data_IF_173895678857
#
_entry.id   IF_173895678857
#
_cell.length_a   1.000
_cell.length_b   1.000
_cell.length_c   1.000
_cell.angle_alpha   90.00
_cell.angle_beta   90.00
_cell.angle_gamma   90.00
#
_symmetry.space_group_name_H-M   'P 1'
#
loop_
_entity.id
_entity.type
_entity.pdbx_description
1 polymer ?
#
# COMPACT_ATOMS: atom_id res chain seq x y z
N UNK A 1 0.30 11.23 15.82
CA UNK A 1 -0.30 10.25 15.15
C UNK A 1 -0.89 9.02 16.26
N UNK A 2 -1.82 8.21 15.99
CA UNK A 2 -2.84 7.78 17.03
C UNK A 2 -1.75 6.11 17.03
N UNK A 3 -1.68 5.67 17.90
CA UNK A 3 -0.85 4.04 17.77
C UNK A 3 -1.96 3.07 17.25
N UNK A 4 -1.14 2.28 16.18
CA UNK A 4 -1.82 1.54 15.29
C UNK A 4 -1.62 -0.16 16.12
N UNK A 5 -2.22 -1.35 15.60
CA UNK A 5 -1.60 -2.51 15.59
C UNK A 5 -1.74 -3.39 14.22
N UNK A 6 -0.43 -3.85 13.91
CA UNK A 6 -0.30 -4.77 12.78
C UNK A 6 -0.36 -5.91 12.77
N UNK A 7 -0.66 -6.27 11.73
CA UNK A 7 -0.66 -8.04 11.57
C UNK A 7 0.07 -8.08 10.61
N UNK A 8 1.08 -8.83 10.36
CA UNK A 8 2.02 -8.92 8.99
C UNK A 8 2.20 -10.61 8.99
N UNK A 9 1.59 -10.60 8.10
CA UNK A 9 1.56 -11.91 6.84
C UNK A 9 2.20 -12.34 5.71
N UNK A 10 2.84 -13.48 5.54
CA UNK A 10 4.05 -13.97 4.60
C UNK A 10 3.53 -14.93 4.16
N UNK A 11 3.53 -14.97 2.64
CA UNK A 11 2.60 -15.54 1.84
C UNK A 11 3.64 -16.92 1.99
N UNK A 12 3.22 -18.29 1.53
CA UNK A 12 3.46 -19.23 2.02
C UNK A 12 3.14 -20.25 0.92
N UNK A 13 3.70 -21.40 0.47
CA UNK A 13 3.20 -22.34 -0.19
C UNK A 13 2.52 -23.39 0.96
N UNK A 14 1.73 -23.50 0.45
CA UNK A 14 0.71 -24.52 0.92
C UNK A 14 0.86 -26.08 0.72
N UNK A 15 0.27 -27.31 0.84
CA UNK A 15 -0.18 -28.49 0.10
C UNK A 15 -1.67 -28.14 0.08
N UNK A 16 -2.23 -28.83 -1.10
CA UNK A 16 -3.88 -28.78 -1.11
C UNK A 16 -3.99 -29.92 -1.02
N UNK A 17 -4.83 -30.38 0.05
CA UNK A 17 -5.19 -31.41 0.65
C UNK A 17 -6.23 -32.46 -0.21
N UNK A 18 -6.73 -32.13 -1.62
CA UNK A 18 -7.58 -33.05 -1.78
C UNK A 18 -7.76 -32.40 -3.68
N UNK A 19 -6.06 -32.20 -3.64
CA UNK A 19 -6.15 -31.39 -5.54
C UNK A 19 -4.98 -32.46 -6.02
N UNK A 20 -5.23 -33.53 -7.45
CA UNK A 20 -4.31 -33.98 -8.28
C UNK A 20 -3.69 -33.65 -8.79
N UNK A 21 -4.14 -32.37 -9.55
CA UNK A 21 -3.05 -31.52 -10.27
C UNK A 21 -2.55 -30.41 -9.78
N UNK A 22 -2.93 -29.37 -8.98
CA UNK A 22 -2.32 -28.40 -8.26
C UNK A 22 -1.52 -28.94 -6.48
N UNK A 23 -0.43 -29.47 -6.42
CA UNK A 23 0.04 -29.87 -5.04
C UNK A 23 -0.27 -29.07 -3.91
N UNK A 24 0.13 -27.58 -4.52
CA UNK A 24 0.27 -26.03 -3.61
C UNK A 24 -0.67 -25.36 -4.08
N UNK A 25 -0.75 -24.68 -3.07
CA UNK A 25 -1.63 -23.01 -3.13
C UNK A 25 -0.97 -22.18 -2.10
N UNK A 26 -0.63 -20.63 -3.24
CA UNK A 26 -0.42 -19.66 -2.27
C UNK A 26 -1.61 -19.40 -0.89
N UNK A 27 -1.17 -19.28 0.68
CA UNK A 27 -1.78 -18.78 1.30
C UNK A 27 -1.05 -17.82 2.34
N UNK A 28 -1.21 -16.92 3.39
CA UNK A 28 -0.92 -16.02 3.99
C UNK A 28 -1.25 -16.42 5.30
N UNK A 29 0.21 -16.96 5.97
CA UNK A 29 0.38 -17.13 7.33
C UNK A 29 0.72 -15.82 7.77
N UNK A 30 0.17 -15.99 9.38
CA UNK A 30 0.64 -14.71 10.22
C UNK A 30 1.98 -15.01 11.01
N UNK A 31 2.95 -14.55 10.63
CA UNK A 31 4.24 -14.46 11.11
C UNK A 31 4.58 -13.12 12.26
N UNK A 32 3.75 -12.25 12.36
CA UNK A 32 4.44 -11.30 13.06
C UNK A 32 3.37 -10.17 13.40
N UNK A 33 2.92 -10.01 15.03
CA UNK A 33 2.27 -9.00 15.36
C UNK A 33 2.84 -7.84 15.92
N UNK A 34 2.42 -6.27 15.89
CA UNK A 34 3.45 -5.47 16.56
C UNK A 34 2.26 -4.46 16.88
N UNK A 35 1.66 -4.62 18.48
CA UNK A 35 0.80 -4.57 19.37
C UNK A 35 0.89 -2.86 19.08
N UNK A 36 0.03 -2.16 19.84
CA UNK A 36 -0.50 -0.81 19.88
C UNK A 36 1.02 0.12 20.52
N UNK A 37 1.84 -0.40 21.76
CA UNK A 37 2.74 0.27 22.63
C UNK A 37 4.16 -0.32 21.59
N UNK A 38 4.37 -1.08 20.92
CA UNK A 38 5.47 -1.17 20.25
C UNK A 38 4.94 -0.50 19.00
N UNK A 39 4.04 -0.17 18.11
CA UNK A 39 3.73 0.83 17.43
C UNK A 39 4.03 1.82 17.50
N UNK A 40 3.92 2.59 18.61
CA UNK A 40 4.69 3.49 19.05
C UNK A 40 6.11 4.06 19.72
N UNK A 41 6.28 2.45 20.24
CA UNK A 41 8.40 2.57 20.45
C UNK A 41 8.75 2.69 18.93
N UNK A 42 8.41 2.32 17.92
CA UNK A 42 8.79 1.66 16.28
C UNK A 42 9.02 2.69 15.64
N UNK A 43 7.80 3.32 15.39
CA UNK A 43 7.35 4.83 14.36
C UNK A 43 7.75 5.87 14.68
N UNK A 44 8.64 6.80 13.85
CA UNK A 44 8.89 7.93 14.35
C UNK A 44 7.80 8.86 14.35
N UNK A 45 6.43 8.76 13.48
CA UNK A 45 5.92 9.84 13.38
C UNK A 45 4.25 9.25 14.79
N UNK A 46 4.44 8.15 15.39
CA UNK A 46 3.49 8.37 16.59
C UNK A 46 4.01 8.41 17.29
N UNK A 47 5.44 7.95 18.31
CA UNK A 47 5.93 8.11 19.39
C UNK A 47 7.81 8.38 19.43
N UNK A 48 8.53 8.91 18.39
CA UNK A 48 9.51 9.17 18.00
C UNK A 48 10.99 7.70 18.22
N UNK A 49 9.79 6.71 17.49
CA UNK A 49 10.78 5.40 17.42
C UNK A 49 11.56 5.44 15.59
N UNK A 50 12.57 4.33 15.70
CA UNK A 50 13.80 4.46 15.16
C UNK A 50 13.12 4.56 13.78
N UNK A 51 12.06 4.07 13.07
CA UNK A 51 11.40 3.72 11.59
C UNK A 51 10.88 5.22 11.32
N UNK A 52 11.24 5.65 10.21
CA UNK A 52 10.59 6.69 9.65
C UNK A 52 9.43 6.85 8.33
N UNK A 53 10.36 6.04 7.67
CA UNK A 53 10.22 5.73 5.89
C UNK A 53 10.35 4.27 6.19
N UNK A 54 9.73 4.05 4.80
CA UNK A 54 9.16 3.05 3.71
C UNK A 54 10.33 1.74 4.32
N UNK A 55 11.43 1.99 3.23
CA UNK A 55 12.75 1.57 3.07
C UNK A 55 13.44 0.62 4.78
N UNK A 56 12.84 2.19 5.78
CA UNK A 56 13.75 1.61 6.84
C UNK A 56 12.53 0.45 7.41
N UNK A 57 11.37 0.03 7.53
CA UNK A 57 10.22 -0.54 7.50
C UNK A 57 10.49 -1.85 6.85
N UNK A 58 10.65 -1.83 5.70
CA UNK A 58 10.90 -3.05 4.57
C UNK A 58 12.24 -3.76 5.22
N UNK A 59 13.09 -2.90 5.55
CA UNK A 59 14.24 -3.21 6.47
C UNK A 59 14.20 -4.40 8.10
N UNK A 60 13.37 -3.96 8.62
CA UNK A 60 12.78 -4.36 9.27
C UNK A 60 12.17 -5.49 9.38
N UNK A 61 11.26 -5.44 8.39
CA UNK A 61 10.54 -6.87 8.40
C UNK A 61 11.50 -7.98 7.95
N UNK A 62 12.71 -7.85 6.90
CA UNK A 62 13.59 -8.79 6.27
C UNK A 62 14.17 -8.84 7.55
N UNK A 63 14.63 -8.59 8.34
CA UNK A 63 15.68 -8.50 9.56
C UNK A 63 14.93 -9.54 10.65
N UNK A 64 13.63 -9.43 10.72
CA UNK A 64 12.38 -10.25 11.60
C UNK A 64 12.36 -11.53 10.73
N UNK A 65 12.18 -11.37 9.31
CA UNK A 65 10.78 -12.65 8.72
C UNK A 65 11.59 -13.21 7.33
N UNK A 66 13.17 -12.18 7.07
CA UNK A 66 13.55 -12.89 6.14
C UNK A 66 12.92 -12.57 4.63
N UNK A 67 13.40 -13.02 3.30
CA UNK A 67 12.76 -12.95 2.30
C UNK A 67 11.76 -13.32 1.93
N UNK A 68 11.12 -12.70 1.22
CA UNK A 68 9.40 -13.08 0.60
C UNK A 68 8.39 -11.88 0.62
N UNK A 69 6.84 -12.26 0.05
CA UNK A 69 5.85 -11.63 0.11
C UNK A 69 5.13 -11.32 1.31
N UNK A 70 5.28 -10.18 1.71
CA UNK A 70 4.33 -9.51 2.84
C UNK A 70 2.81 -8.73 2.81
N UNK A 71 2.14 -9.50 3.52
CA UNK A 71 0.54 -8.42 3.41
C UNK A 71 0.38 -7.77 4.78
N UNK A 72 0.35 -6.63 4.85
CA UNK A 72 0.54 -6.37 6.70
C UNK A 72 -1.07 -5.52 6.40
N UNK A 73 -1.50 -5.85 7.40
CA UNK A 73 -3.04 -5.35 7.95
C UNK A 73 -3.05 -4.50 9.45
N UNK A 74 -3.51 -3.45 9.05
CA UNK A 74 -3.40 -2.50 10.33
C UNK A 74 -4.55 -2.06 10.86
N UNK A 75 -5.02 -1.89 11.97
CA UNK A 75 -5.51 -1.79 13.14
C UNK A 75 -5.82 -0.61 13.80
N UNK A 76 -6.75 0.54 13.94
CA UNK A 76 -6.94 1.49 15.11
C UNK A 76 -7.92 1.42 16.11
N UNK A 77 -7.58 1.61 17.11
CA UNK A 77 -8.57 1.35 18.37
C UNK A 77 -9.55 2.27 18.33
N UNK A 78 -10.86 2.04 17.98
CA UNK A 78 -11.59 3.24 18.15
C UNK A 78 -12.09 3.61 16.74
N UNK A 79 -11.84 2.88 15.88
CA UNK A 79 -11.67 2.94 14.13
C UNK A 79 -12.55 1.67 13.63
N UNK A 80 -13.43 1.34 12.88
CA UNK A 80 -14.20 0.57 12.65
C UNK A 80 -13.36 -0.33 11.09
N UNK A 81 -13.48 -1.55 11.58
CA UNK A 81 -12.79 -2.06 10.06
C UNK A 81 -11.21 -2.27 9.87
N UNK A 82 -10.34 -2.76 9.20
CA UNK A 82 -8.86 -3.26 8.77
C UNK A 82 -8.87 -2.94 7.98
N UNK A 83 -7.43 -2.64 7.69
CA UNK A 83 -6.95 -1.43 6.38
C UNK A 83 -5.60 -2.23 5.72
N UNK A 84 -5.31 -2.27 4.49
CA UNK A 84 -3.96 -2.56 4.23
C UNK A 84 -2.75 -1.31 4.80
N UNK A 85 -1.87 -2.05 5.48
CA UNK A 85 -1.15 -0.86 5.59
C UNK A 85 0.12 -1.24 4.64
N UNK A 86 0.78 -2.49 4.62
CA UNK A 86 1.76 -2.61 3.46
C UNK A 86 1.80 -3.70 2.75
N UNK A 87 1.93 -3.93 1.04
CA UNK A 87 2.00 -4.93 0.34
C UNK A 87 3.52 -4.95 -0.28
N UNK A 88 4.44 -5.80 -0.23
CA UNK A 88 6.01 -5.75 -0.51
C UNK A 88 6.17 -6.57 -0.30
N UNK A 89 7.25 -7.09 -1.32
CA UNK A 89 7.84 -7.87 -1.92
C UNK A 89 9.50 -7.54 -1.45
N UNK A 90 10.12 -8.67 -0.37
CA UNK A 90 11.32 -8.32 0.17
C UNK A 90 12.08 -9.73 -0.26
N UNK A 91 13.23 -9.00 -0.56
CA UNK A 91 14.50 -10.18 -1.00
C UNK A 91 15.66 -9.13 -0.93
N UNK A 92 16.89 -10.27 -0.91
CA UNK A 92 18.29 -9.91 -0.04
C UNK A 92 18.97 -8.74 -0.59
N UNK A 93 18.80 -8.35 -1.66
CA UNK A 93 19.08 -6.81 -2.21
C UNK A 93 18.01 -5.49 -2.57
N UNK A 94 17.22 -5.63 -1.92
CA UNK A 94 15.91 -4.75 -1.97
C UNK A 94 14.48 -5.04 -1.75
N UNK A 95 13.71 -4.10 -1.82
CA UNK A 95 12.13 -4.45 -1.80
C UNK A 95 11.48 -3.62 -2.72
N UNK A 96 10.07 -4.17 -3.06
CA UNK A 96 9.40 -3.15 -3.62
C UNK A 96 8.01 -3.74 -3.37
N UNK A 97 7.46 -2.41 -3.38
CA UNK A 97 5.72 -2.52 -2.91
C UNK A 97 5.05 -3.29 -4.33
N UNK A 98 4.37 -4.17 -3.66
CA UNK A 98 3.25 -4.68 -5.08
C UNK A 98 1.77 -4.11 -5.10
N UNK A 99 1.84 -3.76 -6.22
CA UNK A 99 0.08 -3.55 -6.46
C UNK A 99 -0.51 -4.23 -6.22
N UNK A 100 -1.78 -4.07 -5.12
CA UNK A 100 -2.78 -4.68 -4.66
C UNK A 100 -3.27 -5.70 -6.03
N UNK A 101 -3.97 -6.32 -6.50
CA UNK A 101 -4.62 -6.65 -6.80
C UNK A 101 -6.54 -6.26 -6.61
N UNK A 102 -6.85 -5.35 -8.02
CA UNK A 102 -7.45 -5.02 -7.93
C UNK A 102 -8.92 -5.55 -8.65
N UNK A 103 -10.11 -5.73 -8.05
CA UNK A 103 -11.31 -6.16 -8.31
C UNK A 103 -11.50 -6.14 -9.62
N UNK A 104 -12.13 -6.98 -10.46
CA UNK A 104 -12.86 -7.05 -11.99
C UNK A 104 -13.69 -5.45 -12.07
N UNK A 105 -14.41 -5.33 -11.23
CA UNK A 105 -15.29 -3.91 -11.10
C UNK A 105 -14.02 -2.72 -10.69
N UNK A 106 -13.09 -2.79 -10.50
CA UNK A 106 -12.02 -2.02 -10.84
C UNK A 106 -11.39 -1.60 -11.66
N UNK A 107 -10.80 -2.69 -12.13
CA UNK A 107 -10.23 -2.83 -13.33
C UNK A 107 -11.46 -1.96 -14.72
N UNK A 108 -12.87 -2.33 -14.53
CA UNK A 108 -14.08 -1.70 -15.58
C UNK A 108 -13.90 -0.05 -15.42
N UNK A 109 -13.74 0.40 -13.39
CA UNK A 109 -13.77 2.05 -13.75
C UNK A 109 -12.56 2.41 -14.19
N UNK A 110 -11.32 1.43 -14.34
CA UNK A 110 -10.11 2.38 -15.10
C UNK A 110 -10.02 2.16 -16.27
N UNK A 111 -10.25 0.96 -17.19
CA UNK A 111 -10.72 1.06 -18.21
C UNK A 111 -12.09 2.35 -19.13
N UNK A 112 -12.92 2.77 -18.23
CA UNK A 112 -14.00 3.77 -18.36
C UNK A 112 -13.21 4.95 -18.22
N UNK A 113 -12.33 5.37 -17.52
CA UNK A 113 -11.70 6.70 -17.21
C UNK A 113 -10.66 6.46 -18.54
N UNK A 114 -10.38 5.43 -18.75
CA UNK A 114 -8.87 5.53 -19.97
C UNK A 114 -9.72 5.91 -21.37
N UNK A 115 -11.03 5.10 -21.28
CA UNK A 115 -11.97 5.53 -22.35
C UNK A 115 -12.49 7.40 -22.60
N UNK A 116 -12.83 7.32 -21.56
CA UNK A 116 -13.90 8.98 -21.46
C UNK A 116 -11.83 9.82 -21.88
N UNK A 117 -10.55 9.76 -21.37
CA UNK A 117 -9.89 10.62 -22.05
C UNK A 117 -9.27 10.75 -23.49
N UNK A 118 -9.55 9.40 -23.87
CA UNK A 118 -9.29 9.29 -25.44
C UNK A 118 -10.53 9.90 -26.13
N UNK A 119 -11.61 9.98 -25.71
CA UNK A 119 -13.16 10.83 -25.93
C UNK A 119 -13.04 12.25 -25.51
N UNK A 120 -12.49 12.56 -24.45
CA UNK A 120 -11.94 14.01 -24.41
C UNK A 120 -11.05 14.68 -25.61
N UNK A 121 -9.78 13.89 -25.74
CA UNK A 121 -8.82 13.93 -26.81
C UNK A 121 -9.44 14.78 -28.18
N UNK A 122 -9.91 13.29 -28.66
CA UNK A 122 -10.77 12.81 -30.01
C UNK A 122 -11.34 14.17 -30.32
N UNK A 123 -12.24 14.64 -29.15
CA UNK A 123 -13.10 15.71 -29.20
C UNK A 123 -12.42 17.29 -29.54
N UNK A 124 -10.82 16.82 -29.14
CA UNK A 124 -10.10 18.53 -29.30
C UNK A 124 -9.82 18.66 -30.87
N UNK A 125 -8.90 17.14 -30.94
CA UNK A 125 -8.87 17.14 -32.20
C UNK A 125 -10.02 17.13 -33.55
N UNK A 126 -11.16 16.68 -33.32
CA UNK A 126 -12.11 17.59 -34.28
C UNK A 126 -13.01 18.43 -34.49
N UNK A 127 -12.98 19.06 -35.63
CA UNK A 127 -13.62 19.92 -36.28
C UNK A 127 -14.77 19.94 -36.49
N UNK A 128 -15.79 19.00 -36.53
CA UNK A 128 -17.09 18.69 -36.93
C UNK A 128 -17.83 18.85 -35.66
N UNK A 129 -19.12 19.32 -36.03
CA UNK A 129 -20.14 19.77 -35.19
C UNK A 129 -20.91 18.46 -34.39
N UNK A 130 -21.16 17.80 -35.45
CA UNK A 130 -21.98 16.45 -35.18
C UNK A 130 -21.19 15.64 -34.30
N UNK A 131 -20.07 15.50 -35.04
CA UNK A 131 -19.11 14.61 -34.17
C UNK A 131 -18.58 14.49 -32.75
N UNK A 132 -18.59 16.15 -32.76
CA UNK A 132 -18.41 16.60 -31.01
C UNK A 132 -19.42 16.57 -30.03
N UNK A 133 -20.65 16.75 -30.65
CA UNK A 133 -21.85 16.28 -30.05
C UNK A 133 -22.29 14.99 -29.69
N UNK A 134 -21.84 13.55 -30.37
CA UNK A 134 -22.06 12.29 -30.41
C UNK A 134 -20.36 12.08 -29.19
N UNK A 135 -19.23 12.19 -29.38
CA UNK A 135 -18.42 12.47 -28.49
C UNK A 135 -18.63 12.95 -27.36
N UNK A 136 -19.37 14.22 -27.23
CA UNK A 136 -19.60 14.56 -25.44
C UNK A 136 -20.78 13.88 -24.81
N UNK A 137 -21.84 12.82 -25.67
CA UNK A 137 -22.98 12.03 -24.56
C UNK A 137 -22.33 10.84 -24.88
N UNK A 138 -21.45 10.28 -25.43
CA UNK A 138 -20.51 9.19 -24.86
C UNK A 138 -19.63 9.53 -23.68
N UNK A 139 -19.08 10.80 -23.71
CA UNK A 139 -18.40 11.26 -22.47
C UNK A 139 -19.24 10.79 -21.25
N UNK A 140 -20.34 11.69 -21.29
CA UNK A 140 -21.35 11.78 -20.32
C UNK A 140 -22.00 10.19 -19.79
N UNK A 141 -22.35 9.37 -20.75
CA UNK A 141 -22.99 8.30 -20.59
C UNK A 141 -21.86 7.33 -19.84
N UNK A 142 -20.68 7.06 -20.18
CA UNK A 142 -19.53 6.98 -19.68
C UNK A 142 -19.50 7.21 -18.29
N UNK A 143 -19.59 8.91 -18.10
CA UNK A 143 -19.21 9.50 -16.33
C UNK A 143 -20.57 9.00 -15.90
N UNK A 144 -21.60 8.53 -15.98
CA UNK A 144 -22.99 8.12 -15.41
C UNK A 144 -22.44 6.79 -14.95
N UNK A 145 -22.12 5.85 -15.53
CA UNK A 145 -21.65 4.66 -15.70
C UNK A 145 -20.82 4.26 -14.48
N UNK A 146 -19.34 5.17 -14.24
CA UNK A 146 -19.00 5.19 -13.32
C UNK A 146 -19.51 6.17 -12.08
N UNK A 147 -20.43 6.54 -11.66
CA UNK A 147 -20.69 7.26 -10.67
C UNK A 147 -21.99 6.41 -10.05
N UNK A 148 -22.97 5.33 -11.26
CA UNK A 148 -23.39 4.71 -10.29
C UNK A 148 -22.55 3.28 -9.67
N UNK A 149 -21.32 3.28 -10.68
CA UNK A 149 -20.52 2.13 -9.92
C UNK A 149 -20.29 2.56 -8.30
N UNK A 150 -19.28 3.97 -7.93
CA UNK A 150 -19.03 4.86 -6.67
C UNK A 150 -20.51 4.95 -6.18
N UNK A 151 -21.75 5.02 -6.16
CA UNK A 151 -22.48 4.74 -5.82
C UNK A 151 -22.98 3.44 -5.42
N UNK A 152 -22.55 2.75 -5.69
CA UNK A 152 -22.02 1.01 -4.70
C UNK A 152 -21.30 1.56 -3.96
N UNK A 153 -20.29 1.59 -4.44
CA UNK A 153 -18.74 1.66 -3.38
C UNK A 153 -18.65 2.57 -2.63
N UNK A 154 -19.90 3.76 -2.78
CA UNK A 154 -19.73 4.37 -0.98
C UNK A 154 -20.67 3.86 -0.16
N UNK A 155 -21.08 2.95 -0.38
CA UNK A 155 -21.82 2.34 0.84
C UNK A 155 -20.96 1.00 1.61
N UNK A 156 -19.25 0.93 0.53
CA UNK A 156 -18.08 0.11 0.82
C UNK A 156 -17.22 1.26 1.14
N UNK A 157 -17.19 2.17 2.21
CA UNK A 157 -15.64 3.28 2.78
C UNK A 157 -14.60 2.59 1.80
N UNK A 158 -13.94 3.54 1.19
CA UNK A 158 -12.26 3.43 0.90
C UNK A 158 -11.55 3.42 1.89
N UNK A 159 -11.02 2.13 1.95
CA UNK A 159 -10.13 1.63 2.80
C UNK A 159 -8.99 2.54 2.03
N UNK A 160 -8.40 3.76 2.80
CA UNK A 160 -7.02 3.83 2.64
C UNK A 160 -5.64 3.70 3.01
N UNK A 161 -5.34 2.71 1.67
CA UNK A 161 -4.39 2.03 1.38
C UNK A 161 -3.22 2.42 1.39
N UNK A 162 -2.03 1.72 2.37
CA UNK A 162 -0.57 2.14 2.65
C UNK A 162 -0.32 2.82 3.67
N UNK A 163 1.24 2.80 4.05
CA UNK A 163 1.64 2.96 5.38
C UNK A 163 1.52 4.05 5.52
N UNK A 164 0.95 5.41 4.70
CA UNK A 164 0.92 6.23 4.89
C UNK A 164 -0.34 7.28 5.75
N UNK A 165 -0.10 7.35 6.98
CA UNK A 165 0.90 8.53 7.38
C UNK A 165 1.80 8.06 7.94
N UNK A 166 1.60 6.72 8.37
CA UNK A 166 2.58 6.44 9.25
C UNK A 166 4.19 5.97 9.36
N UNK A 167 4.29 5.93 7.57
CA UNK A 167 5.89 5.99 7.07
C UNK A 167 5.84 6.94 6.28
N UNK A 168 7.24 7.80 6.04
CA UNK A 168 7.56 8.76 5.15
C UNK A 168 7.82 7.52 3.70
N UNK A 169 7.20 8.09 2.55
CA UNK A 169 7.82 7.11 1.40
C UNK A 169 9.06 7.99 0.56
N UNK A 170 9.68 7.27 0.68
CA UNK A 170 11.39 7.58 0.28
C UNK A 170 11.65 7.08 -1.49
N UNK A 171 10.05 6.27 -2.16
CA UNK A 171 10.74 6.45 -3.58
C UNK A 171 9.72 6.25 -4.24
N UNK A 172 9.46 6.07 -5.38
CA UNK A 172 8.77 5.74 -6.29
C UNK A 172 7.98 4.29 -6.39
N UNK A 173 6.51 4.65 -6.30
CA UNK A 173 5.89 3.13 -5.62
C UNK A 173 5.88 2.68 -6.90
N UNK A 174 5.90 0.71 -6.22
CA UNK A 174 6.03 -0.33 -7.58
C UNK A 174 7.64 -0.60 -7.95
N UNK A 175 8.61 0.60 -7.95
CA UNK A 175 9.71 -0.11 -8.59
C UNK A 175 10.59 -0.61 -7.56
N UNK A 176 12.29 -1.45 -7.79
CA UNK A 176 12.78 -2.40 -6.82
C UNK A 176 13.70 -1.07 -6.23
N UNK A 177 14.11 -1.45 -4.84
CA UNK A 177 14.54 -0.30 -4.31
C UNK A 177 15.77 -1.38 -3.13
N UNK A 178 16.73 -0.57 -2.99
CA UNK A 178 17.73 -0.65 -1.94
C UNK A 178 16.90 -0.17 -0.70
N UNK A 179 17.38 -1.22 0.59
CA UNK A 179 17.17 -0.53 1.89
C UNK A 179 17.94 0.78 2.18
N UNK A 180 17.10 1.53 3.38
CA UNK A 180 18.13 2.26 4.12
C UNK A 180 18.62 1.80 5.46
N UNK A 181 19.43 2.51 6.35
CA UNK A 181 19.76 2.34 7.53
C UNK A 181 18.71 2.99 8.40
N UNK A 182 18.69 2.74 9.46
CA UNK A 182 18.24 3.25 10.90
C UNK A 182 18.95 4.49 10.85
N UNK A 183 18.19 5.42 11.23
CA UNK A 183 19.23 6.95 11.46
C UNK A 183 19.26 6.13 13.05
N UNK A 184 20.39 5.80 13.66
CA UNK A 184 20.83 6.08 14.77
C UNK A 184 21.06 7.30 15.43
N UNK A 185 20.15 8.13 16.38
CA UNK A 185 20.37 9.20 16.68
C UNK A 185 21.66 9.18 17.98
N UNK A 186 22.93 9.04 17.30
CA UNK A 186 24.23 9.76 18.24
C UNK A 186 23.46 10.29 19.29
N UNK A 187 23.62 10.19 20.63
CA UNK A 187 23.65 11.33 21.65
C UNK A 187 25.10 11.28 21.68
N UNK A 188 25.29 12.69 21.12
CA UNK A 188 26.52 13.35 21.74
C UNK A 188 26.59 13.24 23.49
N UNK A 189 27.62 12.16 23.34
CA UNK A 189 28.07 12.67 25.13
C UNK A 189 29.15 14.14 24.89
N UNK A 190 28.26 14.78 25.63
CA UNK A 190 28.51 16.40 26.36
C UNK A 190 30.06 15.60 27.12
N UNK A 191 31.23 15.53 26.54
CA UNK A 191 32.85 15.75 27.16
C UNK A 191 32.52 16.73 28.31
N UNK A 192 32.26 16.71 29.49
CA UNK A 192 32.46 17.89 30.47
C UNK A 192 34.15 17.35 30.84
N UNK A 193 34.40 18.55 29.98
CA UNK A 193 36.56 18.55 30.46
C UNK A 193 36.01 19.36 31.71
N UNK A 194 36.51 18.80 32.88
CA UNK A 194 37.26 19.05 34.13
C UNK A 194 38.46 19.35 34.00
N UNK A 195 38.56 20.81 33.97
CA UNK A 195 40.09 21.57 33.84
C UNK A 195 40.28 21.83 35.41
N UNK A 196 41.38 20.77 35.81
CA UNK A 196 42.38 21.66 37.21
C UNK A 196 43.36 22.63 36.32
#
# INVERSE_FOLDING_TARGET
>A
MKPIKLRIRKKTRVPTKNQIIHQFRSDWKLVGIIDYPDSVRMFKNIGNGPILTDSQFAKFIRSSWGDGIYSIIAWRKGYWGFWGFYYVEIANHGFRRLKKQITYEQKEIVNLKIQIRKNEKKLLETKSISERNELLKDIEDLKQDIDMEKQIKDLDKPVLSGPSPYLKQTQPIYRFHSYEDVIQETKKEVVVDEFW
#
